data_IF_390995064981
#
_entry.id   IF_390995064981
#
_cell.length_a   1.000
_cell.length_b   1.000
_cell.length_c   1.000
_cell.angle_alpha   90.00
_cell.angle_beta   90.00
_cell.angle_gamma   90.00
#
_symmetry.space_group_name_H-M   'P 1'
#
loop_
_entity.id
_entity.type
_entity.pdbx_description
1 polymer ?
#
# COMPACT_ATOMS: atom_id res chain seq x y z
N UNK A 1 -25.18 4.45 11.12
CA UNK A 1 -24.14 5.31 11.07
C UNK A 1 -22.65 5.03 10.82
N UNK A 2 -22.45 4.22 11.17
CA UNK A 2 -20.86 3.06 10.51
C UNK A 2 -20.87 3.22 9.11
N UNK A 3 -22.13 3.18 8.47
CA UNK A 3 -22.64 3.36 6.86
C UNK A 3 -21.63 4.55 6.28
N UNK A 4 -22.15 5.69 7.05
CA UNK A 4 -22.38 7.01 6.80
C UNK A 4 -20.50 7.49 6.55
N UNK A 5 -19.78 7.37 7.46
CA UNK A 5 -18.51 6.96 8.39
C UNK A 5 -17.54 6.19 7.66
N UNK A 6 -17.71 5.29 6.94
CA UNK A 6 -17.08 4.17 5.78
C UNK A 6 -17.32 4.76 4.45
N UNK A 7 -18.49 5.34 4.52
CA UNK A 7 -18.34 6.21 2.85
C UNK A 7 -17.57 7.39 3.10
N UNK A 8 -17.78 8.24 3.59
CA UNK A 8 -16.87 9.66 4.08
C UNK A 8 -15.21 8.94 4.01
N UNK A 9 -14.83 7.87 4.70
CA UNK A 9 -13.82 7.17 4.73
C UNK A 9 -13.57 6.83 3.17
N UNK A 10 -14.11 6.04 2.61
CA UNK A 10 -13.42 5.69 1.14
C UNK A 10 -13.52 6.57 -0.10
N UNK A 11 -14.17 8.17 0.47
CA UNK A 11 -14.23 8.60 -0.51
C UNK A 11 -12.68 9.46 -0.27
N UNK A 12 -12.01 9.67 0.93
CA UNK A 12 -10.99 10.13 1.48
C UNK A 12 -10.00 9.10 0.73
N UNK A 13 -9.81 7.85 1.10
CA UNK A 13 -9.26 6.98 0.68
C UNK A 13 -8.89 6.81 -1.14
N UNK A 14 -10.20 7.26 -1.39
CA UNK A 14 -10.01 6.90 -2.98
C UNK A 14 -9.64 8.60 -3.37
N UNK A 15 -9.73 9.79 -3.34
CA UNK A 15 -8.66 10.51 -3.10
C UNK A 15 -7.43 10.64 -2.94
N UNK A 16 -6.59 10.42 -1.94
CA UNK A 16 -5.69 9.99 -1.57
C UNK A 16 -5.06 9.12 -2.72
N UNK A 17 -5.37 7.97 -2.94
CA UNK A 17 -5.18 6.85 -3.77
C UNK A 17 -5.19 7.38 -5.41
N UNK A 18 -6.08 8.63 -5.76
CA UNK A 18 -5.80 9.30 -7.26
C UNK A 18 -4.74 9.73 -7.17
N UNK A 19 -4.36 10.77 -5.78
CA UNK A 19 -3.46 11.53 -6.36
C UNK A 19 -1.77 10.76 -5.85
N UNK A 20 -1.74 9.69 -5.85
CA UNK A 20 -0.90 8.76 -5.42
C UNK A 20 -0.48 8.42 -7.28
N UNK A 21 -1.83 7.92 -7.41
CA UNK A 21 -1.48 7.53 -8.87
C UNK A 21 -0.98 8.75 -10.11
N UNK A 22 -1.54 9.95 -10.20
CA UNK A 22 -1.10 11.19 -10.91
C UNK A 22 0.31 11.55 -10.50
N UNK A 23 0.89 11.64 -9.31
CA UNK A 23 2.54 11.68 -8.98
C UNK A 23 3.24 10.68 -8.73
N UNK A 24 3.01 9.15 -9.48
CA UNK A 24 3.75 8.22 -9.06
C UNK A 24 3.74 7.08 -10.31
N UNK A 25 4.62 6.84 -10.89
CA UNK A 25 4.98 5.95 -11.94
C UNK A 25 6.36 5.17 -12.06
N UNK A 26 6.44 4.13 -10.82
CA UNK A 26 7.64 3.48 -10.65
C UNK A 26 8.30 2.91 -12.18
N UNK A 27 9.41 2.71 -12.75
CA UNK A 27 10.07 2.29 -14.20
C UNK A 27 11.01 1.08 -13.46
N UNK A 28 11.71 1.31 -12.45
CA UNK A 28 12.43 0.21 -11.83
C UNK A 28 12.52 -0.33 -10.70
N UNK A 29 12.70 -1.20 -10.17
CA UNK A 29 12.83 -1.83 -8.63
C UNK A 29 12.89 -0.76 -8.00
N UNK A 30 14.19 -0.16 -7.92
CA UNK A 30 14.53 1.27 -7.05
C UNK A 30 13.71 2.07 -7.21
N UNK A 31 12.71 2.70 -8.07
CA UNK A 31 11.69 3.42 -8.05
C UNK A 31 10.92 3.07 -7.41
N UNK A 32 10.30 1.72 -7.35
CA UNK A 32 9.37 0.86 -6.75
C UNK A 32 9.14 0.84 -5.06
N UNK A 33 10.86 0.60 -4.92
CA UNK A 33 11.12 0.81 -3.29
C UNK A 33 10.49 2.04 -2.71
N UNK A 34 11.26 3.17 -3.67
CA UNK A 34 11.46 4.25 -3.25
C UNK A 34 9.71 5.19 -2.83
N UNK A 35 8.97 4.38 -3.65
CA UNK A 35 7.93 4.49 -3.83
C UNK A 35 7.20 3.99 -2.30
N UNK A 36 7.01 3.08 -2.29
CA UNK A 36 6.47 2.47 -1.29
C UNK A 36 7.18 2.71 -0.19
N UNK A 37 8.30 3.35 0.24
CA UNK A 37 8.90 4.03 1.10
C UNK A 37 8.21 5.69 2.08
N UNK A 38 8.18 5.96 0.37
CA UNK A 38 7.33 7.42 1.13
C UNK A 38 6.14 7.09 1.47
N UNK A 39 5.33 6.48 0.81
CA UNK A 39 3.97 5.88 1.04
C UNK A 39 3.91 5.55 2.48
N UNK A 40 4.60 4.93 2.84
CA UNK A 40 4.69 4.05 4.23
C UNK A 40 5.05 5.29 5.24
N UNK A 41 6.26 6.48 5.00
CA UNK A 41 6.08 7.66 5.67
C UNK A 41 4.66 8.65 5.62
N UNK A 42 4.18 8.48 4.44
CA UNK A 42 3.08 9.59 4.44
C UNK A 42 1.59 8.43 4.91
N UNK A 43 1.61 7.47 4.79
CA UNK A 43 0.77 6.96 5.78
C UNK A 43 0.76 6.74 7.39
N UNK A 44 2.07 7.23 7.82
CA UNK A 44 2.00 6.87 9.55
C UNK A 44 2.23 8.48 9.90
N UNK A 45 2.41 9.46 9.26
CA UNK A 45 2.17 10.88 9.69
C UNK A 45 1.46 11.75 8.53
N UNK A 46 1.41 12.13 7.94
CA UNK A 46 0.26 13.36 7.26
C UNK A 46 -1.09 12.00 6.85
N UNK A 47 -0.81 11.42 6.84
CA UNK A 47 -2.54 10.53 6.76
C UNK A 47 -2.79 9.41 7.68
N UNK A 48 -1.93 9.73 8.69
CA UNK A 48 -1.98 8.56 9.83
C UNK A 48 -3.82 8.58 10.52
N UNK A 49 -4.20 9.26 10.84
CA UNK A 49 -5.54 9.07 11.16
C UNK A 49 -6.51 8.29 10.00
N UNK A 50 -6.22 8.51 8.64
CA UNK A 50 -6.99 7.77 7.19
C UNK A 50 -6.04 6.54 7.42
N UNK A 51 -5.04 6.22 7.89
CA UNK A 51 -5.21 4.56 7.48
C UNK A 51 -5.16 3.97 8.89
N UNK A 52 -5.07 4.59 10.27
CA UNK A 52 -5.89 3.82 11.29
C UNK A 52 -7.32 3.50 11.10
N UNK A 53 -7.72 4.66 10.66
CA UNK A 53 -9.26 4.12 10.02
C UNK A 53 -9.14 2.72 9.39
N UNK A 54 -8.46 2.54 8.24
CA UNK A 54 -8.42 1.75 7.08
C UNK A 54 -7.94 0.34 7.67
N UNK A 55 -7.28 0.56 8.54
CA UNK A 55 -7.05 -0.94 9.56
C UNK A 55 -7.76 -1.22 10.51
N UNK A 56 -8.44 -0.37 11.04
CA UNK A 56 -9.85 -0.58 11.91
C UNK A 56 -11.13 -1.22 11.27
N UNK A 57 -11.27 -0.61 10.18
CA UNK A 57 -12.17 -1.14 9.14
C UNK A 57 -11.91 -2.61 8.52
N UNK A 58 -10.50 -2.95 8.42
CA UNK A 58 -9.92 -3.88 7.80
C UNK A 58 -10.39 -4.81 9.14
N UNK A 59 -9.82 -4.93 10.21
CA UNK A 59 -9.98 -6.02 11.23
C UNK A 59 -11.49 -6.05 11.24
N UNK A 60 -12.36 -5.59 11.36
CA UNK A 60 -13.58 -5.36 11.39
C UNK A 60 -15.03 -6.26 10.33
N UNK A 61 -13.69 -5.94 8.87
CA UNK A 61 -14.10 -7.03 7.30
C UNK A 61 -13.87 -8.42 7.94
N UNK A 62 -13.69 -8.64 9.04
CA UNK A 62 -13.30 -10.21 9.28
C UNK A 62 -14.39 -10.99 9.67
N UNK A 63 -15.61 -10.33 10.21
CA UNK A 63 -16.98 -10.95 10.77
C UNK A 63 -17.93 -10.18 10.57
N UNK A 64 -17.76 -8.63 9.31
CA UNK A 64 -18.82 -8.05 8.83
C UNK A 64 -18.61 -8.19 7.58
N UNK A 65 -19.18 -9.07 6.55
CA UNK A 65 -19.43 -8.91 5.19
C UNK A 65 -19.25 -8.00 4.31
N UNK A 66 -20.69 -7.12 4.96
CA UNK A 66 -20.68 -5.79 3.53
C UNK A 66 -19.83 -4.89 4.16
N UNK A 67 -18.83 -4.67 5.30
CA UNK A 67 -17.87 -3.89 5.25
C UNK A 67 -16.82 -4.58 4.39
N UNK A 68 -16.73 -5.80 4.57
CA UNK A 68 -15.55 -6.71 3.37
C UNK A 68 -15.96 -6.39 2.11
N UNK A 69 -17.34 -6.34 1.24
CA UNK A 69 -17.51 -6.08 -0.47
C UNK A 69 -16.86 -4.52 -0.34
N UNK A 70 -17.54 -3.79 0.20
CA UNK A 70 -16.83 -2.08 0.68
C UNK A 70 -15.55 -2.06 0.07
N UNK A 71 -14.74 -2.31 1.60
CA UNK A 71 -13.10 -2.66 1.54
C UNK A 71 -12.60 -3.01 0.50
N UNK A 72 -13.31 -4.19 -0.43
CA UNK A 72 -12.92 -4.77 -1.95
C UNK A 72 -12.84 -3.64 -2.54
N UNK A 73 -14.25 -3.25 -3.18
CA UNK A 73 -14.29 -2.11 -4.28
C UNK A 73 -13.66 -1.08 -3.73
N UNK A 74 -13.13 -0.64 -2.55
CA UNK A 74 -12.26 0.54 -2.69
C UNK A 74 -10.99 0.28 -2.68
N UNK A 75 -10.16 -0.84 -2.92
CA UNK A 75 -9.16 -1.32 -2.79
C UNK A 75 -8.91 -1.78 -4.14
N UNK A 76 -9.66 -2.16 -5.38
CA UNK A 76 -9.56 -2.90 -6.20
C UNK A 76 -8.90 -1.77 -7.25
N UNK A 77 -9.06 -0.52 -6.85
CA UNK A 77 -8.41 0.61 -8.36
C UNK A 77 -6.78 0.27 -7.78
N UNK A 78 -6.76 0.25 -6.23
CA UNK A 78 -5.08 0.11 -5.93
C UNK A 78 -4.56 -1.05 -6.52
N UNK A 79 -4.87 -1.74 -6.57
CA UNK A 79 -4.34 -3.32 -7.15
C UNK A 79 -4.67 -3.25 -8.10
N UNK A 80 -5.34 -2.87 -8.97
CA UNK A 80 -4.79 -3.04 -10.53
C UNK A 80 -3.63 -1.46 -11.10
N UNK A 81 -3.54 -0.36 -10.28
CA UNK A 81 -2.04 0.19 -10.46
C UNK A 81 -0.87 -0.31 -9.99
N UNK A 82 -0.93 -0.84 -8.70
CA UNK A 82 -0.06 -1.67 -8.28
C UNK A 82 0.38 -2.82 -9.36
N UNK A 83 -0.09 -3.60 -9.81
CA UNK A 83 -0.04 -4.68 -10.75
C UNK A 83 0.81 -3.65 -12.14
N UNK A 84 0.11 -2.53 -12.30
CA UNK A 84 0.96 -2.03 -13.47
C UNK A 84 2.31 -1.59 -13.26
N UNK A 85 2.61 -0.82 -11.87
CA UNK A 85 3.37 -0.58 -11.14
C UNK A 85 4.52 -1.71 -11.22
N UNK A 86 4.59 -2.96 -11.01
CA UNK A 86 5.13 -4.31 -10.23
C UNK A 86 5.71 -4.51 -12.54
N UNK A 87 4.21 -4.52 -13.22
CA UNK A 87 5.00 -4.75 -14.93
C UNK A 87 5.94 -3.93 -15.12
N UNK A 88 5.72 -2.86 -14.60
CA UNK A 88 7.06 -1.69 -15.06
C UNK A 88 8.25 -1.49 -14.71
N UNK A 89 8.32 -2.08 -13.03
CA UNK A 89 9.45 -2.23 -12.52
C UNK A 89 10.31 -3.74 -12.58
N UNK A 90 10.01 -4.02 -13.61
CA UNK A 90 10.30 -5.13 -14.31
C UNK A 90 9.66 -6.73 -13.50
N UNK A 91 8.77 -6.58 -12.78
CA UNK A 91 7.93 -7.74 -12.56
C UNK A 91 7.68 -9.08 -13.78
N UNK A 92 8.17 -10.43 -13.34
CA UNK A 92 7.14 -11.08 -14.26
C UNK A 92 5.97 -11.85 -14.18
N UNK A 93 5.91 -11.60 -12.52
CA UNK A 93 4.67 -12.37 -12.13
C UNK A 93 4.02 -11.26 -11.33
N UNK A 94 3.14 -10.05 -11.82
CA UNK A 94 2.65 -9.17 -10.78
C UNK A 94 1.88 -9.31 -10.10
N UNK A 95 0.91 -11.11 -10.29
CA UNK A 95 -0.47 -11.38 -9.82
C UNK A 95 0.04 -12.34 -8.39
N UNK A 96 1.41 -12.60 -8.60
CA UNK A 96 1.85 -13.29 -7.54
C UNK A 96 2.61 -12.26 -6.58
N UNK A 97 3.42 -11.55 -7.17
CA UNK A 97 4.30 -10.34 -6.51
C UNK A 97 3.54 -9.32 -6.02
N UNK A 98 2.34 -9.11 -6.23
CA UNK A 98 1.25 -8.03 -5.42
C UNK A 98 1.16 -8.60 -3.95
N UNK A 99 0.74 -9.39 -3.70
CA UNK A 99 0.10 -9.71 -2.50
C UNK A 99 1.27 -9.56 -1.49
N UNK A 100 2.28 -10.16 -2.00
CA UNK A 100 3.84 -10.46 -0.91
C UNK A 100 4.16 -9.50 -0.49
N UNK A 101 4.45 -8.01 -1.48
CA UNK A 101 4.82 -6.99 -1.01
C UNK A 101 3.93 -5.75 -0.37
N UNK A 102 2.79 -6.09 -0.43
CA UNK A 102 1.70 -5.09 -0.42
C UNK A 102 1.22 -6.10 1.25
N UNK A 103 1.36 -7.40 1.87
CA UNK A 103 1.01 -7.34 2.87
C UNK A 103 2.35 -7.00 3.61
N UNK A 104 3.86 -7.18 3.13
CA UNK A 104 4.62 -6.44 4.21
C UNK A 104 4.83 -5.16 4.35
N UNK A 105 4.54 -4.25 3.39
CA UNK A 105 3.94 -3.25 3.27
C UNK A 105 3.05 -2.88 4.67
N UNK A 106 1.95 -3.17 4.10
CA UNK A 106 1.05 -3.57 5.54
C UNK A 106 1.28 -3.41 7.12
N UNK A 107 1.90 -4.54 6.98
CA UNK A 107 2.42 -4.87 8.58
C UNK A 107 3.62 -3.92 8.60
N UNK A 108 3.94 -3.20 8.26
CA UNK A 108 5.23 -2.45 8.83
C UNK A 108 5.06 -1.24 8.60
N UNK A 109 3.88 -0.78 8.03
CA UNK A 109 2.95 0.33 8.69
C UNK A 109 1.79 0.18 9.67
N UNK A 110 1.64 -1.11 9.78
CA UNK A 110 0.85 -1.26 11.08
C UNK A 110 1.38 -1.49 12.10
N UNK A 111 2.49 -1.63 12.37
CA UNK A 111 3.68 -1.47 13.81
C UNK A 111 3.86 -0.27 13.75
N UNK A 112 4.15 0.50 12.57
CA UNK A 112 4.98 1.76 13.14
C UNK A 112 3.60 2.80 13.95
N UNK A 113 2.77 2.29 12.77
CA UNK A 113 0.98 3.33 13.83
C UNK A 113 0.61 2.80 15.21
N UNK A 114 1.21 1.43 15.77
CA UNK A 114 0.80 0.88 16.90
C UNK A 114 1.81 1.18 17.36
N UNK A 115 2.92 1.58 17.67
CA UNK A 115 4.21 1.58 17.93
C UNK A 115 5.28 2.38 17.49
N UNK A 116 4.76 3.68 17.73
CA UNK A 116 5.87 4.57 16.84
C UNK A 116 7.55 4.13 17.02
N UNK A 117 8.69 4.25 15.97
CA UNK A 117 9.95 4.51 16.43
C UNK A 117 10.18 5.74 15.95
N UNK A 118 10.80 6.77 16.76
CA UNK A 118 11.54 7.51 15.96
C UNK A 118 12.60 7.87 15.36
N UNK A 119 13.06 6.35 15.24
CA UNK A 119 13.83 6.24 14.08
C UNK A 119 13.21 5.49 12.65
N UNK A 120 11.89 5.21 12.42
CA UNK A 120 11.39 4.48 11.70
C UNK A 120 11.99 4.78 10.37
N UNK A 121 12.68 4.06 9.90
CA UNK A 121 12.61 4.24 8.35
C UNK A 121 13.12 2.62 7.39
N UNK A 122 11.69 2.94 6.74
CA UNK A 122 11.66 1.17 6.04
C UNK A 122 12.47 1.27 4.64
N UNK A 123 13.49 1.83 4.23
CA UNK A 123 13.79 1.78 2.87
C UNK A 123 14.50 0.98 2.81
N UNK A 124 15.70 0.64 3.30
CA UNK A 124 16.15 -0.75 3.62
C UNK A 124 15.56 -2.13 3.30
N UNK A 125 14.77 -2.14 4.33
CA UNK A 125 13.94 -3.59 4.19
C UNK A 125 13.04 -3.70 2.69
N UNK A 126 12.59 -2.35 2.26
CA UNK A 126 11.95 -2.28 1.55
C UNK A 126 12.57 -2.74 -0.08
N UNK A 127 13.54 -2.04 -0.28
CA UNK A 127 14.70 -2.27 -1.20
C UNK A 127 14.78 -3.27 -1.82
N UNK A 128 15.63 -4.46 -0.04
CA UNK A 128 15.88 -5.43 -0.22
C UNK A 128 14.48 -6.73 -0.74
N UNK A 129 13.32 -6.08 -0.08
CA UNK A 129 11.97 -7.37 -0.81
C UNK A 129 11.77 -7.08 -2.18
N UNK A 130 11.68 -5.90 -2.75
CA UNK A 130 11.62 -5.41 -3.75
C UNK A 130 12.89 -5.90 -5.01
N UNK A 131 13.80 -5.99 -4.49
CA UNK A 131 14.52 -6.48 -5.32
C UNK A 131 14.73 -7.93 -5.42
N UNK A 132 14.52 -8.67 -4.18
CA UNK A 132 14.29 -10.08 -4.70
C UNK A 132 13.02 -10.47 -5.10
N UNK A 133 12.09 -9.76 -5.39
CA UNK A 133 10.14 -10.41 -6.12
C UNK A 133 10.56 -9.45 -7.23
N UNK A 134 11.06 -8.58 -7.71
CA UNK A 134 11.17 -7.72 -9.23
C UNK A 134 12.53 -8.57 -9.95
N UNK A 135 13.30 -8.60 -9.61
CA UNK A 135 14.50 -9.23 -9.73
C UNK A 135 15.77 -8.15 -10.14
N UNK A 136 17.03 -8.38 -9.91
CA UNK A 136 18.24 -7.03 -10.95
C UNK A 136 17.71 -7.29 -12.19
N UNK A 137 17.62 -6.69 -12.79
CA UNK A 137 17.71 -7.08 -14.78
C UNK A 137 19.17 -6.38 -14.10
N UNK A 138 20.15 -7.14 -13.89
CA UNK A 138 21.37 -7.55 -14.74
C UNK A 138 21.50 -7.26 -15.51
N UNK A 139 22.40 -5.56 -15.85
CA UNK A 139 22.13 -5.35 -17.42
C UNK A 139 23.25 -6.63 -18.58
N UNK A 140 22.63 -6.52 -19.49
CA UNK A 140 23.61 -7.31 -20.76
C UNK A 140 24.20 -6.15 -21.33
#
# INVERSE_FOLDING_TARGET
MLDAVVERFSERERRNWEEIAVRSAPRTADELALAMTLFAHEATTTHRTLTLARYAILVESGTQPALRARLLATGAQVNEWFHVWLRLAGSDDPERHAPILMNHWTGVVLHELAIPDPAFDPSEQLKALVAAIVGERVGT
#
